data_IF_312658194088
#
_entry.id   IF_312658194088
#
_cell.length_a   1.000
_cell.length_b   1.000
_cell.length_c   1.000
_cell.angle_alpha   90.00
_cell.angle_beta   90.00
_cell.angle_gamma   90.00
#
_symmetry.space_group_name_H-M   'P 1'
#
loop_
_entity.id
_entity.type
_entity.pdbx_description
1 polymer ?
#
# COMPACT_ATOMS: atom_id res chain seq x y z
N UNK A 1 -8.94 11.00 -19.22
CA UNK A 1 -8.04 10.97 -18.07
C UNK A 1 -7.74 12.61 -17.53
N UNK A 2 -7.31 12.43 -16.74
CA UNK A 2 -7.27 13.58 -15.47
C UNK A 2 -5.75 14.27 -15.24
N UNK A 3 -5.98 15.33 -15.58
CA UNK A 3 -4.57 16.46 -15.54
C UNK A 3 -4.81 16.87 -14.25
N UNK A 4 -3.44 16.82 -13.74
CA UNK A 4 -2.94 17.21 -12.16
C UNK A 4 -1.48 18.20 -12.73
N UNK A 5 -1.53 19.54 -11.84
CA UNK A 5 -0.47 20.60 -11.79
C UNK A 5 0.73 19.61 -10.74
N UNK A 6 2.28 20.24 -11.23
CA UNK A 6 2.95 19.74 -10.21
C UNK A 6 2.77 20.75 -8.83
N UNK A 7 1.97 21.54 -8.71
CA UNK A 7 1.76 22.29 -7.18
C UNK A 7 0.58 21.23 -6.59
N UNK A 8 -0.63 20.63 -7.26
CA UNK A 8 -1.49 20.00 -6.63
C UNK A 8 -0.99 18.54 -6.04
N UNK A 9 0.20 18.31 -6.99
CA UNK A 9 0.43 17.13 -6.69
C UNK A 9 1.45 17.06 -5.37
N UNK A 10 2.08 18.20 -5.24
CA UNK A 10 3.23 18.33 -4.11
C UNK A 10 2.03 18.76 -3.00
N UNK A 11 1.44 19.65 -3.03
CA UNK A 11 0.53 19.74 -2.10
C UNK A 11 -0.39 18.72 -1.72
N UNK A 12 -0.44 17.68 -2.09
CA UNK A 12 -1.47 16.52 -1.78
C UNK A 12 -0.42 15.35 -1.28
N UNK A 13 0.78 15.71 -1.53
CA UNK A 13 1.70 14.91 -1.33
C UNK A 13 2.00 15.12 0.47
N UNK A 14 2.47 16.62 0.48
CA UNK A 14 2.53 16.67 1.52
C UNK A 14 1.10 16.76 3.17
N UNK A 15 0.09 16.51 2.78
CA UNK A 15 -1.11 16.60 3.43
C UNK A 15 -1.35 15.22 3.75
N UNK A 16 -1.40 14.22 2.51
CA UNK A 16 -1.74 13.14 2.98
C UNK A 16 -0.44 12.33 3.68
N UNK A 17 0.73 12.98 3.96
CA UNK A 17 1.96 12.40 4.19
C UNK A 17 1.79 12.67 5.82
N UNK A 18 0.73 13.55 6.26
CA UNK A 18 0.59 14.64 7.81
C UNK A 18 0.23 12.98 8.73
N UNK A 19 0.50 12.85 10.09
CA UNK A 19 0.53 12.33 11.04
C UNK A 19 -1.34 11.71 11.17
N UNK A 20 -1.74 12.89 11.28
CA UNK A 20 -3.47 12.80 10.78
C UNK A 20 -4.15 12.65 9.36
N UNK A 21 -3.30 11.96 8.56
CA UNK A 21 -3.76 11.32 7.14
C UNK A 21 -3.28 9.97 7.18
N UNK A 22 -1.77 9.95 5.96
CA UNK A 22 -1.57 8.26 6.30
C UNK A 22 -0.13 8.08 7.27
N UNK A 23 0.05 9.24 8.05
CA UNK A 23 1.10 9.13 8.86
C UNK A 23 2.32 8.57 8.00
N UNK A 24 3.15 8.66 7.02
CA UNK A 24 4.07 7.97 6.12
C UNK A 24 5.13 8.69 6.74
N UNK A 25 6.26 8.24 6.77
CA UNK A 25 7.62 8.06 7.21
C UNK A 25 9.34 7.43 6.63
N UNK A 26 9.86 8.13 6.74
CA UNK A 26 11.49 7.38 6.19
C UNK A 26 11.72 5.93 6.74
N UNK A 27 10.41 5.60 8.10
CA UNK A 27 10.50 4.32 8.54
C UNK A 27 9.83 3.19 7.93
N UNK A 28 8.89 3.35 6.95
CA UNK A 28 7.97 2.88 6.34
C UNK A 28 8.05 2.22 5.30
N UNK A 29 7.37 0.80 4.93
CA UNK A 29 7.98 0.03 4.11
C UNK A 29 6.07 -0.06 3.51
N UNK A 30 6.31 0.65 2.18
CA UNK A 30 4.59 1.01 1.61
C UNK A 30 4.96 0.36 0.51
N UNK A 31 3.55 -0.54 0.82
CA UNK A 31 2.81 -1.43 -0.61
C UNK A 31 1.03 -0.92 -1.46
N UNK A 32 1.51 0.25 -2.03
CA UNK A 32 0.26 0.06 -2.76
C UNK A 32 -0.69 -0.68 -3.64
N UNK A 33 -1.52 -1.83 -3.44
CA UNK A 33 -2.23 -2.28 -3.71
C UNK A 33 -3.20 -2.05 -4.60
N UNK A 34 -3.64 -0.70 -4.65
CA UNK A 34 -4.02 0.44 -5.59
C UNK A 34 -3.92 0.54 -6.87
N UNK A 35 -4.47 0.62 -7.60
CA UNK A 35 -4.08 1.08 -9.13
C UNK A 35 -3.01 1.95 -9.44
N UNK A 36 -2.19 1.76 -10.14
CA UNK A 36 -1.45 3.32 -10.43
C UNK A 36 -2.05 4.16 -10.96
N UNK A 37 -3.18 4.07 -12.07
CA UNK A 37 -4.08 4.56 -12.95
C UNK A 37 -5.54 5.45 -12.17
N UNK A 38 -5.64 4.52 -10.90
CA UNK A 38 -6.64 5.44 -10.18
C UNK A 38 -6.04 6.23 -8.90
N UNK A 39 -6.05 7.63 -9.20
CA UNK A 39 -5.41 8.83 -8.50
C UNK A 39 -4.08 8.15 -8.28
N UNK A 40 -3.14 7.81 -9.13
CA UNK A 40 -1.83 7.58 -8.91
C UNK A 40 -1.63 6.93 -7.76
N UNK A 41 -2.29 5.76 -7.47
CA UNK A 41 -2.11 4.66 -5.95
C UNK A 41 -2.60 5.85 -4.97
N UNK A 42 -3.58 6.66 -5.05
CA UNK A 42 -3.98 7.83 -3.92
C UNK A 42 -2.56 8.43 -3.48
N UNK A 43 -1.58 8.61 -4.30
CA UNK A 43 -0.37 9.12 -4.19
C UNK A 43 0.96 8.82 -3.90
N UNK A 44 0.30 7.62 -3.13
CA UNK A 44 1.39 6.24 -2.40
C UNK A 44 3.22 6.79 -3.06
N UNK A 45 3.12 6.82 -4.36
CA UNK A 45 4.78 6.98 -4.97
C UNK A 45 5.43 8.21 -4.21
N UNK A 46 4.29 9.15 -4.54
CA UNK A 46 5.21 10.61 -4.25
C UNK A 46 5.34 10.92 -3.19
N UNK A 47 4.35 10.27 -2.24
CA UNK A 47 5.03 10.51 -0.58
C UNK A 47 5.87 9.44 0.01
N UNK A 48 6.21 8.47 -0.78
CA UNK A 48 7.03 7.39 -0.66
C UNK A 48 9.07 7.58 -0.64
N UNK A 49 8.42 8.37 -2.22
CA UNK A 49 9.86 9.27 -2.69
C UNK A 49 9.77 10.98 -1.56
N UNK A 50 8.95 11.26 -1.17
CA UNK A 50 9.37 12.48 -0.57
C UNK A 50 9.78 12.50 0.89
N UNK A 51 9.06 11.24 1.69
CA UNK A 51 9.40 10.86 2.92
C UNK A 51 10.84 10.01 2.89
N UNK A 52 11.22 9.61 2.17
CA UNK A 52 12.22 8.37 2.01
C UNK A 52 11.78 6.91 2.59
N UNK A 53 10.70 6.78 1.94
CA UNK A 53 10.15 4.93 2.58
C UNK A 53 10.53 4.33 1.24
N UNK A 54 10.63 3.08 1.82
CA UNK A 54 11.13 2.11 1.10
C UNK A 54 9.32 2.00 -0.24
N UNK A 55 9.56 1.72 -1.34
CA UNK A 55 8.45 1.34 -2.10
C UNK A 55 8.25 0.05 -2.55
N UNK A 56 7.28 -0.45 -1.79
CA UNK A 56 7.13 -2.25 -2.56
C UNK A 56 6.01 -2.67 -3.86
N UNK A 57 6.00 -2.84 -4.86
CA UNK A 57 4.84 -3.09 -5.98
C UNK A 57 4.68 -4.69 -6.15
N UNK A 58 3.45 -5.14 -5.56
CA UNK A 58 2.98 -6.34 -5.83
C UNK A 58 2.86 -6.67 -7.72
N UNK A 59 3.17 -6.49 -8.73
CA UNK A 59 3.15 -6.39 -9.86
C UNK A 59 1.83 -7.03 -10.11
N UNK A 60 1.58 -8.09 -11.11
CA UNK A 60 0.21 -8.55 -11.33
C UNK A 60 -0.24 -9.54 -9.91
N UNK A 61 0.12 -9.90 -9.03
CA UNK A 61 -0.34 -11.19 -8.51
C UNK A 61 -0.83 -10.37 -7.26
N UNK A 62 -2.10 -10.22 -7.75
CA UNK A 62 -2.77 -9.94 -6.23
C UNK A 62 -3.49 -10.79 -5.44
N UNK A 63 -3.66 -12.13 -5.40
CA UNK A 63 -4.14 -13.03 -4.43
C UNK A 63 -3.94 -12.99 -3.52
N UNK A 64 -4.52 -13.26 -2.09
CA UNK A 64 -4.04 -13.28 -0.85
C UNK A 64 -2.94 -14.31 -0.23
N UNK A 65 -3.03 -14.80 -1.19
CA UNK A 65 -1.43 -15.94 -0.84
C UNK A 65 -0.11 -14.75 -0.95
N UNK A 66 -0.08 -14.58 -2.42
CA UNK A 66 1.31 -13.37 -2.97
C UNK A 66 1.13 -12.17 -2.02
N UNK A 67 0.08 -11.87 -1.55
CA UNK A 67 0.18 -10.11 -0.89
C UNK A 67 0.78 -10.68 -0.01
N UNK A 68 -0.11 -11.61 1.19
CA UNK A 68 0.62 -12.27 1.81
C UNK A 68 1.86 -12.58 2.52
N UNK A 69 2.96 -13.32 1.40
CA UNK A 69 3.96 -13.43 1.23
C UNK A 69 4.90 -12.67 0.99
N UNK A 70 4.35 -11.77 0.53
CA UNK A 70 4.91 -10.56 0.11
C UNK A 70 5.03 -9.37 1.08
N UNK A 71 3.94 -9.27 1.69
CA UNK A 71 3.91 -8.50 2.89
C UNK A 71 4.78 -8.99 4.56
N UNK A 72 4.62 -10.01 4.49
CA UNK A 72 5.79 -10.78 5.61
C UNK A 72 7.48 -10.27 4.49
N UNK A 73 7.81 -11.05 4.03
CA UNK A 73 9.04 -11.08 3.25
C UNK A 73 9.35 -9.44 2.94
N UNK A 74 9.11 -8.54 2.97
CA UNK A 74 9.73 -6.89 2.69
C UNK A 74 8.98 -6.38 4.19
N UNK A 75 8.69 -6.85 5.06
CA UNK A 75 8.25 -6.16 6.17
C UNK A 75 7.34 -4.82 5.92
N UNK A 76 6.08 -5.13 5.32
CA UNK A 76 5.43 -3.80 5.42
C UNK A 76 4.83 -3.64 6.19
N UNK A 77 4.74 -1.57 6.21
CA UNK A 77 4.04 -1.39 7.41
C UNK A 77 3.18 -0.59 6.90
N UNK A 78 2.69 -0.22 5.95
CA UNK A 78 1.83 0.16 5.42
C UNK A 78 0.91 -0.06 3.98
N UNK A 79 -0.24 0.05 3.67
CA UNK A 79 -0.60 -0.63 2.60
C UNK A 79 -2.06 0.22 2.22
N UNK A 80 -2.59 -0.03 0.92
CA UNK A 80 -3.60 0.27 0.75
C UNK A 80 -4.22 -0.36 -0.28
N UNK A 81 -5.70 -0.60 -0.57
CA UNK A 81 -6.15 -1.40 -1.31
C UNK A 81 -7.88 -1.34 -1.05
N UNK A 82 -8.53 -1.95 -2.11
CA UNK A 82 -9.52 -1.75 -2.24
C UNK A 82 -10.55 -3.26 -1.07
N UNK A 83 -11.59 -3.60 -0.84
CA UNK A 83 -12.01 -4.46 0.55
C UNK A 83 -12.23 -5.75 -0.33
N UNK A 84 -12.19 -5.81 -1.44
CA UNK A 84 -12.06 -7.66 -2.20
C UNK A 84 -10.74 -7.94 -1.61
N UNK A 85 -9.95 -7.40 -1.70
CA UNK A 85 -8.29 -7.65 -2.11
C UNK A 85 -7.84 -8.14 -0.54
N UNK A 86 -8.56 -6.82 0.31
CA UNK A 86 -8.17 -7.42 2.02
C UNK A 86 -9.18 -8.46 2.62
N UNK A 87 -10.15 -9.10 1.87
CA UNK A 87 -11.04 -10.48 1.75
C UNK A 87 -10.32 -11.13 1.40
N UNK A 88 -9.76 -11.34 0.41
CA UNK A 88 -8.74 -12.41 -0.21
C UNK A 88 -7.67 -12.94 0.78
N UNK A 89 -6.95 -11.80 1.08
CA UNK A 89 -5.84 -12.12 2.62
C UNK A 89 -6.60 -12.66 3.96
N UNK A 90 -7.86 -11.85 3.95
CA UNK A 90 -8.65 -12.51 5.25
C UNK A 90 -8.43 -14.06 5.19
N UNK A 91 -8.95 -14.40 3.97
CA UNK A 91 -9.49 -15.27 3.67
C UNK A 91 -7.97 -16.63 4.14
N UNK A 92 -6.40 -16.01 3.62
CA UNK A 92 -5.35 -17.13 3.56
C UNK A 92 -5.13 -16.42 5.61
N UNK A 93 -5.56 -15.44 5.85
CA UNK A 93 -5.15 -15.88 7.22
C UNK A 93 -5.53 -16.59 8.34
N UNK A 94 -7.25 -16.67 7.93
CA UNK A 94 -7.63 -17.88 8.30
C UNK A 94 -7.20 -19.23 8.41
N UNK A 95 -6.95 -19.16 6.83
CA UNK A 95 -6.60 -20.71 6.66
C UNK A 95 -5.52 -21.03 7.63
N UNK A 96 -4.28 -20.06 7.12
CA UNK A 96 -3.13 -20.58 7.86
C UNK A 96 -3.00 -20.35 9.48
N UNK A 97 -4.00 -19.69 10.29
CA UNK A 97 -4.37 -20.42 11.35
C UNK A 97 -5.27 -21.24 12.02
N UNK A 98 -5.62 -21.60 10.95
CA UNK A 98 -6.62 -22.81 10.96
C UNK A 98 -5.54 -24.04 10.93
N UNK A 99 -4.48 -23.82 10.41
CA UNK A 99 -3.58 -24.77 10.24
C UNK A 99 -2.79 -24.88 11.23
N UNK A 100 -2.34 -23.89 12.54
CA UNK A 100 -1.98 -24.09 13.54
C UNK A 100 -2.71 -24.22 14.91
N UNK A 101 -3.52 -25.03 14.76
CA UNK A 101 -4.65 -25.48 15.65
C UNK A 101 -4.61 -26.88 15.80
N UNK A 102 -3.80 -27.48 16.21
CA UNK A 102 -3.44 -28.60 16.36
C UNK A 102 -4.52 -29.30 17.26
#
# INVERSE_FOLDING_TARGET
GVLYSHRSSLLHTYAAALPDALNCSARDVILPVVPMFHVNAWGLPYIACMVGAKLVFPGPALDGKSLYELLEAEQVTLSAGVPTVWQGLLAILRQLASNFRA
#
